data_IF_222683793887
#
_entry.id   IF_222683793887
#
_cell.length_a   1.000
_cell.length_b   1.000
_cell.length_c   1.000
_cell.angle_alpha   90.00
_cell.angle_beta   90.00
_cell.angle_gamma   90.00
#
_symmetry.space_group_name_H-M   'P 1'
#
loop_
_entity.id
_entity.type
_entity.pdbx_description
1 polymer ?
#
# COMPACT_ATOMS: atom_id res chain seq x y z
N UNK A 1 16.95 -43.52 28.11
CA UNK A 1 15.67 -44.11 28.02
C UNK A 1 14.46 -43.17 28.02
N UNK A 2 13.55 -43.37 26.79
CA UNK A 2 12.18 -43.03 26.90
C UNK A 2 11.88 -41.02 27.17
N UNK A 3 11.53 -40.02 25.92
CA UNK A 3 10.22 -39.44 25.58
C UNK A 3 9.52 -39.24 27.22
N UNK A 4 9.08 -38.25 27.18
CA UNK A 4 8.09 -37.43 27.44
C UNK A 4 7.61 -36.78 26.38
N UNK A 5 6.51 -36.71 25.72
CA UNK A 5 5.71 -36.13 25.21
C UNK A 5 4.87 -34.65 26.17
N UNK A 6 4.91 -33.22 25.55
CA UNK A 6 4.07 -32.29 26.59
C UNK A 6 3.54 -31.98 25.39
N UNK A 7 1.89 -32.41 25.82
CA UNK A 7 0.46 -32.31 25.09
C UNK A 7 -0.03 -30.82 25.53
N UNK A 8 0.34 -29.96 24.69
CA UNK A 8 -0.52 -28.24 24.27
C UNK A 8 -1.72 -28.91 23.93
N UNK A 9 -3.04 -28.06 25.30
CA UNK A 9 -4.37 -28.20 25.30
C UNK A 9 -5.15 -27.58 23.94
N UNK A 10 -5.73 -28.62 23.06
CA UNK A 10 -6.49 -28.26 22.27
C UNK A 10 -7.82 -26.99 23.09
N UNK A 11 -8.26 -25.76 22.43
CA UNK A 11 -9.18 -24.75 23.19
C UNK A 11 -9.88 -25.07 21.41
N UNK A 12 -11.35 -25.96 21.90
CA UNK A 12 -11.93 -26.01 20.75
C UNK A 12 -13.06 -24.94 20.71
N UNK A 13 -12.58 -24.02 19.56
CA UNK A 13 -14.05 -22.94 19.80
C UNK A 13 -14.66 -23.46 18.26
N UNK A 14 -15.69 -24.33 19.17
CA UNK A 14 -17.24 -24.77 18.26
C UNK A 14 -17.54 -23.32 17.58
N UNK A 15 -17.21 -23.54 16.17
CA UNK A 15 -18.17 -22.93 15.19
C UNK A 15 -19.25 -23.73 15.21
N UNK A 16 -20.42 -23.11 15.35
CA UNK A 16 -22.19 -23.27 14.83
C UNK A 16 -21.95 -23.65 13.50
N UNK A 17 -22.20 -25.02 12.94
CA UNK A 17 -22.33 -24.91 11.21
C UNK A 17 -23.62 -24.53 10.85
N UNK A 18 -23.37 -23.14 10.19
CA UNK A 18 -24.25 -22.04 9.66
C UNK A 18 -24.08 -23.24 8.29
N UNK A 19 -25.01 -24.35 7.86
CA UNK A 19 -25.38 -25.23 6.73
C UNK A 19 -26.09 -23.75 5.93
N UNK A 20 -25.65 -22.76 5.02
CA UNK A 20 -26.03 -21.79 3.94
C UNK A 20 -26.01 -22.97 2.52
N UNK A 21 -27.19 -23.38 2.53
CA UNK A 21 -27.38 -24.58 1.38
C UNK A 21 -27.33 -23.43 -0.37
N UNK A 22 -25.82 -23.47 -0.46
CA UNK A 22 -25.42 -23.14 -1.42
C UNK A 22 -25.38 -24.16 -2.62
N UNK A 23 -26.48 -24.01 -3.62
CA UNK A 23 -27.02 -25.26 -4.64
C UNK A 23 -25.75 -25.25 -5.57
N UNK A 24 -25.03 -26.48 -4.77
CA UNK A 24 -24.36 -27.28 -5.92
C UNK A 24 -23.41 -28.45 -5.00
N UNK A 25 -24.63 -29.53 -4.68
CA UNK A 25 -24.25 -30.82 -4.21
C UNK A 25 -23.24 -31.68 -4.55
N UNK A 26 -22.28 -31.06 -5.61
CA UNK A 26 -20.98 -31.71 -5.95
C UNK A 26 -19.97 -30.56 -5.29
N UNK A 27 -18.59 -30.49 -5.03
CA UNK A 27 -17.85 -29.44 -4.90
C UNK A 27 -17.39 -29.30 -6.57
N UNK A 28 -16.68 -28.28 -6.51
CA UNK A 28 -15.66 -27.56 -6.92
C UNK A 28 -14.87 -28.48 -8.14
N UNK A 29 -14.98 -29.10 -9.02
CA UNK A 29 -13.76 -30.05 -9.98
C UNK A 29 -12.88 -29.09 -10.31
N UNK A 30 -11.59 -29.04 -9.22
CA UNK A 30 -10.55 -28.52 -9.64
C UNK A 30 -10.04 -29.07 -10.77
N UNK A 31 -9.90 -29.75 -11.28
CA UNK A 31 -9.45 -30.46 -13.24
C UNK A 31 -9.83 -30.11 -13.89
N UNK A 32 -10.89 -29.41 -13.90
CA UNK A 32 -11.68 -28.69 -14.97
C UNK A 32 -10.85 -27.11 -15.44
N UNK A 33 -10.69 -27.08 -16.82
CA UNK A 33 -9.93 -26.27 -17.62
C UNK A 33 -10.55 -24.87 -17.12
N UNK A 34 -10.10 -24.09 -16.55
CA UNK A 34 -10.73 -22.91 -16.61
C UNK A 34 -9.89 -21.37 -17.33
N UNK A 35 -8.67 -21.81 -17.80
CA UNK A 35 -8.02 -21.04 -19.09
C UNK A 35 -7.46 -21.35 -19.65
N UNK A 36 -6.69 -21.35 -20.61
CA UNK A 36 -5.96 -21.45 -21.74
C UNK A 36 -4.93 -20.40 -22.21
N UNK A 37 -3.31 -20.35 -22.10
CA UNK A 37 -2.18 -19.36 -22.20
C UNK A 37 -1.68 -20.11 -23.41
N UNK A 38 -1.92 -19.76 -24.58
CA UNK A 38 -1.41 -20.53 -25.94
C UNK A 38 -1.99 -22.12 -26.16
N UNK A 39 -0.77 -23.12 -25.94
CA UNK A 39 -1.61 -24.46 -26.23
C UNK A 39 -2.25 -24.84 -24.49
N UNK A 40 -1.46 -24.41 -23.31
CA UNK A 40 -1.39 -24.82 -22.30
C UNK A 40 -2.64 -24.87 -21.33
N UNK A 41 -3.26 -25.27 -20.90
CA UNK A 41 -4.37 -25.43 -19.93
C UNK A 41 -4.15 -24.47 -18.19
N UNK A 42 -4.55 -24.15 -17.93
CA UNK A 42 -4.84 -23.71 -16.38
C UNK A 42 -6.13 -24.72 -15.72
N UNK A 43 -5.23 -24.90 -14.88
CA UNK A 43 -6.77 -25.87 -13.75
C UNK A 43 -7.49 -24.78 -12.93
N UNK A 44 -9.40 -25.27 -12.59
CA UNK A 44 -9.46 -24.61 -12.01
C UNK A 44 -8.85 -24.54 -10.55
N UNK A 45 -8.53 -25.69 -9.89
CA UNK A 45 -7.75 -25.98 -8.74
C UNK A 45 -6.44 -25.03 -8.60
N UNK A 46 -5.72 -24.54 -9.54
CA UNK A 46 -4.79 -23.45 -9.35
C UNK A 46 -5.55 -22.20 -9.13
N UNK A 47 -6.29 -21.79 -10.19
CA UNK A 47 -7.23 -20.44 -9.91
C UNK A 47 -7.88 -20.41 -8.46
N UNK A 48 -8.40 -21.83 -8.53
CA UNK A 48 -9.63 -20.79 -6.90
C UNK A 48 -8.30 -21.31 -5.67
N UNK A 49 -7.76 -21.50 -6.00
CA UNK A 49 -6.26 -21.77 -4.58
C UNK A 49 -5.83 -20.15 -4.81
N UNK A 50 -5.45 -19.44 -5.43
CA UNK A 50 -4.99 -18.35 -5.90
C UNK A 50 -5.63 -17.43 -5.56
N UNK A 51 -7.04 -17.26 -6.16
CA UNK A 51 -8.08 -16.54 -5.71
C UNK A 51 -8.33 -16.63 -4.01
N UNK A 52 -8.75 -18.05 -3.46
CA UNK A 52 -8.39 -18.09 -2.24
C UNK A 52 -7.56 -17.46 -1.51
N UNK A 53 -6.22 -17.82 -1.68
CA UNK A 53 -5.39 -16.87 -1.41
C UNK A 53 -5.43 -15.87 -0.93
N UNK A 54 -5.80 -15.23 -2.21
CA UNK A 54 -6.06 -13.47 -2.07
C UNK A 54 -7.40 -13.22 -1.33
N UNK A 55 -8.44 -14.28 -1.09
CA UNK A 55 -9.56 -13.75 -0.37
C UNK A 55 -9.73 -13.96 1.11
N UNK A 56 -8.46 -14.41 1.82
CA UNK A 56 -8.38 -15.17 2.70
C UNK A 56 -7.09 -13.87 3.20
N UNK A 57 -5.99 -13.13 2.67
CA UNK A 57 -4.91 -12.04 2.88
C UNK A 57 -6.18 -10.38 2.80
N UNK A 58 -6.99 -10.60 1.90
CA UNK A 58 -7.98 -9.47 1.76
C UNK A 58 -8.92 -9.95 3.46
N UNK A 59 -9.15 -10.46 3.50
CA UNK A 59 -10.57 -10.72 4.61
C UNK A 59 -9.81 -10.63 5.73
N UNK A 60 -8.28 -11.18 5.90
CA UNK A 60 -7.63 -10.45 7.54
C UNK A 60 -7.15 -9.14 7.55
N UNK A 61 -6.96 -8.38 6.50
CA UNK A 61 -6.37 -6.95 6.53
C UNK A 61 -8.03 -6.16 6.35
N UNK A 62 -8.82 -6.27 5.88
CA UNK A 62 -9.88 -4.78 5.49
C UNK A 62 -11.36 -5.53 6.23
N UNK A 63 -11.41 -6.98 6.30
CA UNK A 63 -12.72 -7.61 7.02
C UNK A 63 -13.28 -6.50 8.30
N UNK A 64 -12.48 -6.03 8.94
CA UNK A 64 -12.85 -5.49 10.23
C UNK A 64 -13.58 -3.84 9.65
N UNK A 65 -12.80 -3.29 8.78
CA UNK A 65 -13.16 -1.91 8.38
C UNK A 65 -14.52 -2.05 7.32
N UNK A 66 -14.33 -2.73 6.57
CA UNK A 66 -15.83 -3.16 5.27
C UNK A 66 -16.82 -3.99 5.37
N UNK A 67 -16.66 -5.18 6.94
CA UNK A 67 -17.84 -6.35 7.07
C UNK A 67 -17.69 -6.83 6.35
N UNK A 68 -19.12 -7.58 6.47
CA UNK A 68 -18.91 -8.82 5.27
C UNK A 68 -19.72 -8.47 4.30
N UNK A 69 -19.93 -7.03 3.65
CA UNK A 69 -20.24 -6.82 2.75
C UNK A 69 -19.41 -6.29 1.51
N UNK A 70 -17.71 -6.50 2.24
CA UNK A 70 -16.78 -5.72 1.49
C UNK A 70 -16.78 -6.29 -0.26
N UNK A 71 -17.06 -7.31 -0.26
CA UNK A 71 -16.59 -8.41 -1.86
C UNK A 71 -17.83 -8.10 -2.86
N UNK A 72 -18.78 -7.67 -2.10
CA UNK A 72 -20.21 -6.82 -3.33
C UNK A 72 -20.00 -5.37 -3.86
N UNK A 73 -19.16 -4.30 -2.45
CA UNK A 73 -18.66 -3.34 -2.92
C UNK A 73 -18.72 -3.06 -4.63
N UNK A 74 -19.22 -2.19 -5.27
CA UNK A 74 -18.85 -1.46 -6.60
C UNK A 74 -17.51 -0.68 -6.40
N UNK A 75 -16.92 -0.86 -7.02
CA UNK A 75 -15.58 -0.38 -7.53
C UNK A 75 -15.17 -0.08 -8.71
N UNK A 76 -15.79 1.17 -9.87
CA UNK A 76 -15.68 1.37 -10.68
C UNK A 76 -16.94 0.84 -11.86
N UNK A 77 -18.09 0.76 -11.30
CA UNK A 77 -18.83 -0.29 -12.00
C UNK A 77 -18.42 -1.98 -12.09
N UNK A 78 -18.01 -2.60 -10.98
CA UNK A 78 -17.45 -4.10 -11.25
C UNK A 78 -17.50 -3.75 -9.38
N UNK A 79 -17.89 -5.63 -9.03
CA UNK A 79 -17.93 -5.89 -7.75
C UNK A 79 -16.55 -5.78 -7.20
N UNK A 80 -15.79 -5.70 -5.77
CA UNK A 80 -14.51 -6.02 -5.13
C UNK A 80 -14.54 -7.63 -5.59
N UNK A 81 -15.24 -8.22 -5.43
CA UNK A 81 -14.94 -9.96 -5.55
C UNK A 81 -14.22 -10.04 -7.20
N UNK A 82 -15.31 -9.12 -8.56
CA UNK A 82 -14.71 -9.44 -9.85
C UNK A 82 -13.50 -8.61 -10.06
N UNK A 83 -12.95 -7.88 -9.13
CA UNK A 83 -11.72 -7.44 -9.87
C UNK A 83 -11.03 -7.83 -9.20
N UNK A 84 -10.85 -8.47 -7.55
CA UNK A 84 -10.21 -9.57 -7.55
C UNK A 84 -9.47 -10.62 -8.60
N UNK A 85 -10.42 -11.68 -8.68
CA UNK A 85 -11.13 -12.05 -10.04
C UNK A 85 -10.20 -12.14 -11.27
N UNK A 86 -10.68 -10.59 -11.59
CA UNK A 86 -9.95 -10.08 -12.54
C UNK A 86 -8.21 -10.42 -12.98
N UNK A 87 -7.90 -9.53 -11.49
CA UNK A 87 -6.35 -9.81 -11.01
C UNK A 87 -5.67 -11.28 -10.76
N UNK A 88 -6.43 -12.35 -10.53
CA UNK A 88 -6.14 -13.67 -10.37
C UNK A 88 -6.12 -13.78 -11.69
N UNK A 89 -6.99 -13.95 -12.68
CA UNK A 89 -6.32 -14.10 -14.04
C UNK A 89 -5.36 -13.63 -14.82
N UNK A 90 -5.00 -12.19 -14.77
CA UNK A 90 -4.05 -11.37 -14.88
C UNK A 90 -2.41 -12.09 -14.32
N UNK A 91 -2.23 -12.41 -13.43
CA UNK A 91 -1.50 -12.85 -12.48
C UNK A 91 -0.79 -14.29 -12.46
N UNK A 92 -2.37 -15.14 -13.04
CA UNK A 92 -1.97 -16.73 -13.80
C UNK A 92 -1.32 -16.54 -15.19
N UNK A 93 -2.14 -15.34 -16.30
CA UNK A 93 -1.88 -15.09 -17.53
C UNK A 93 -0.06 -15.40 -17.17
N UNK A 94 0.40 -13.93 -16.72
CA UNK A 94 1.93 -13.65 -16.59
C UNK A 94 2.44 -14.93 -16.29
N UNK A 95 2.29 -15.48 -14.91
CA UNK A 95 3.25 -16.58 -14.73
C UNK A 95 3.50 -17.49 -15.52
N UNK A 96 2.53 -18.58 -16.34
CA UNK A 96 2.50 -18.91 -17.25
C UNK A 96 3.58 -18.99 -18.71
N UNK A 97 3.33 -17.14 -19.44
CA UNK A 97 3.76 -16.67 -19.71
C UNK A 97 5.16 -16.67 -19.69
N UNK A 98 5.63 -15.99 -18.51
CA UNK A 98 7.24 -15.96 -18.19
C UNK A 98 7.56 -17.37 -17.71
N UNK A 99 7.33 -18.25 -17.23
CA UNK A 99 7.48 -19.73 -16.90
C UNK A 99 8.11 -19.89 -18.38
N UNK A 100 7.33 -19.96 -19.44
CA UNK A 100 7.50 -20.58 -20.84
C UNK A 100 9.35 -19.64 -21.71
N UNK A 101 9.55 -18.80 -20.97
CA UNK A 101 10.78 -17.66 -21.13
C UNK A 101 11.57 -17.54 -20.17
N UNK A 102 11.89 -18.62 -18.58
CA UNK A 102 12.37 -18.85 -18.17
C UNK A 102 13.65 -19.22 -18.69
N UNK A 103 14.27 -20.43 -19.58
CA UNK A 103 14.96 -21.25 -20.21
C UNK A 103 15.59 -19.86 -20.31
N UNK A 104 15.86 -18.70 -21.02
CA UNK A 104 15.90 -17.49 -22.03
C UNK A 104 17.04 -17.08 -21.15
N UNK A 105 16.66 -16.69 -19.67
CA UNK A 105 17.37 -16.25 -19.15
C UNK A 105 18.61 -17.30 -18.00
N UNK A 106 17.88 -18.21 -18.36
CA UNK A 106 18.72 -19.35 -17.74
C UNK A 106 18.43 -20.01 -16.86
N UNK A 107 17.04 -19.77 -16.22
CA UNK A 107 16.27 -19.56 -14.98
C UNK A 107 15.78 -21.30 -14.60
N UNK A 108 16.37 -21.98 -13.96
CA UNK A 108 15.46 -23.02 -13.09
C UNK A 108 15.42 -23.15 -11.94
N UNK A 109 14.51 -23.97 -11.24
CA UNK A 109 14.76 -24.49 -10.40
C UNK A 109 15.57 -25.26 -9.36
N UNK A 110 16.48 -25.06 -8.55
CA UNK A 110 17.40 -25.80 -7.40
C UNK A 110 16.74 -26.90 -6.81
N UNK A 111 17.49 -28.16 -6.16
CA UNK A 111 17.13 -29.29 -5.49
C UNK A 111 16.83 -28.53 -4.33
N UNK A 112 17.17 -27.25 -3.89
CA UNK A 112 16.79 -26.42 -2.51
C UNK A 112 15.33 -25.77 -2.89
N UNK A 113 14.74 -25.25 -3.69
CA UNK A 113 13.65 -24.82 -4.10
C UNK A 113 12.57 -26.09 -4.31
N UNK A 114 13.38 -27.00 -4.86
CA UNK A 114 12.17 -27.87 -5.18
C UNK A 114 11.86 -28.71 -3.52
N UNK A 115 12.68 -28.86 -2.75
CA UNK A 115 12.71 -29.17 -1.30
C UNK A 115 11.77 -28.77 -1.02
N UNK A 116 12.33 -27.07 -0.96
CA UNK A 116 11.25 -26.04 -0.26
C UNK A 116 9.75 -26.40 -0.42
N UNK A 117 9.64 -26.12 -2.07
CA UNK A 117 8.23 -26.22 -2.30
C UNK A 117 7.59 -27.53 -2.46
N UNK A 118 8.00 -28.65 -1.92
CA UNK A 118 7.25 -30.35 -1.30
C UNK A 118 7.30 -29.44 -0.08
N UNK A 119 7.86 -29.49 0.68
CA UNK A 119 8.04 -29.31 2.32
C UNK A 119 6.75 -28.04 2.63
N UNK A 120 6.65 -26.95 1.52
CA UNK A 120 5.85 -25.96 2.11
C UNK A 120 4.00 -26.55 1.74
N UNK A 121 3.95 -27.26 0.28
CA UNK A 121 2.69 -27.77 0.33
C UNK A 121 2.40 -28.83 0.97
N UNK A 122 3.01 -29.68 1.32
CA UNK A 122 2.75 -30.52 2.58
C UNK A 122 2.38 -30.16 4.28
N UNK A 123 3.42 -28.95 4.49
CA UNK A 123 2.97 -28.54 5.06
C UNK A 123 1.51 -27.71 5.03
N UNK A 124 1.05 -26.73 4.03
CA UNK A 124 0.11 -26.69 3.75
C UNK A 124 -1.24 -27.28 3.83
N UNK A 125 -1.38 -28.56 3.35
CA UNK A 125 -1.77 -29.64 3.64
C UNK A 125 -2.35 -29.89 5.04
N UNK A 126 -1.38 -29.56 5.58
CA UNK A 126 -1.68 -30.68 6.94
C UNK A 126 -1.98 -29.52 8.10
N UNK A 127 -1.75 -28.40 7.96
CA UNK A 127 -1.85 -27.25 8.75
C UNK A 127 -3.45 -26.82 8.39
N UNK A 128 -4.44 -27.28 7.84
CA UNK A 128 -5.67 -26.92 6.91
C UNK A 128 -6.45 -27.89 7.23
N UNK A 129 -7.73 -27.26 7.52
CA UNK A 129 -8.90 -28.07 7.70
C UNK A 129 -9.66 -28.67 6.63
N UNK A 130 -10.28 -29.87 6.74
CA UNK A 130 -10.41 -30.96 5.27
C UNK A 130 -11.47 -29.66 4.63
N UNK A 131 -12.06 -28.61 5.59
CA UNK A 131 -12.93 -27.94 4.96
C UNK A 131 -12.42 -26.36 3.80
N UNK A 132 -11.35 -25.94 4.84
CA UNK A 132 -10.36 -25.19 4.06
C UNK A 132 -9.92 -25.69 2.66
N UNK A 133 -9.01 -26.90 3.00
CA UNK A 133 -8.57 -27.59 1.37
C UNK A 133 -9.96 -27.68 0.52
N UNK A 134 -10.78 -27.97 0.56
CA UNK A 134 -11.79 -28.61 -0.16
C UNK A 134 -12.71 -27.04 -0.34
N UNK A 135 -12.77 -26.10 0.02
CA UNK A 135 -13.12 -24.57 0.26
C UNK A 135 -11.89 -24.12 -1.53
N UNK A 136 -10.71 -24.26 -1.01
CA UNK A 136 -9.78 -23.88 -2.05
C UNK A 136 -9.38 -24.75 -3.25
N UNK A 137 -10.05 -25.93 -3.33
CA UNK A 137 -10.03 -26.96 -4.52
C UNK A 137 -8.29 -26.94 -4.09
N UNK A 138 -8.16 -27.19 -3.03
CA UNK A 138 -6.59 -27.65 -2.85
C UNK A 138 -6.24 -28.70 -2.94
N UNK A 139 -4.68 -29.09 -3.99
CA UNK A 139 -4.38 -30.42 -3.34
C UNK A 139 -2.90 -29.89 -3.78
N UNK A 140 -1.59 -31.07 -3.01
CA UNK A 140 -0.27 -31.08 -3.31
C UNK A 140 0.39 -30.50 -3.81
N UNK A 141 -0.27 -31.01 -5.53
CA UNK A 141 0.27 -30.88 -6.40
C UNK A 141 -0.52 -29.49 -7.14
N UNK A 142 -1.70 -28.93 -7.04
CA UNK A 142 -2.36 -27.47 -6.78
C UNK A 142 -1.25 -26.18 -6.08
N UNK A 143 -0.63 -26.56 -4.98
CA UNK A 143 -0.44 -26.10 -4.03
C UNK A 143 1.54 -25.96 -4.81
N UNK A 144 2.29 -26.80 -5.19
CA UNK A 144 3.45 -27.09 -5.79
C UNK A 144 2.84 -26.54 -6.85
N UNK A 145 2.46 -26.77 -7.85
CA UNK A 145 2.36 -25.85 -9.52
C UNK A 145 2.26 -24.17 -9.06
N UNK A 146 1.34 -23.73 -8.59
CA UNK A 146 1.90 -22.21 -7.76
C UNK A 146 2.93 -21.91 -7.13
N UNK A 147 3.03 -22.54 -6.62
CA UNK A 147 4.60 -22.46 -5.59
C UNK A 147 6.01 -21.96 -7.16
N UNK A 148 5.79 -23.23 -7.63
CA UNK A 148 7.01 -23.24 -8.79
C UNK A 148 6.67 -21.85 -9.57
N UNK A 149 5.51 -22.15 -9.96
CA UNK A 149 4.82 -20.45 -10.78
C UNK A 149 5.59 -19.48 -10.61
N UNK A 150 5.42 -18.95 -9.23
CA UNK A 150 5.99 -17.84 -8.50
C UNK A 150 7.44 -17.71 -8.40
N UNK A 151 7.99 -19.06 -8.04
CA UNK A 151 9.44 -18.83 -7.95
C UNK A 151 10.25 -18.57 -9.03
N UNK A 152 9.62 -19.43 -10.63
CA UNK A 152 10.37 -18.98 -11.92
C UNK A 152 9.48 -17.40 -11.90
N UNK A 153 8.63 -16.72 -12.28
CA UNK A 153 8.28 -15.64 -11.45
C UNK A 153 9.36 -14.79 -11.50
N UNK A 154 9.82 -14.78 -10.17
CA UNK A 154 10.57 -13.94 -9.17
C UNK A 154 11.88 -14.11 -10.04
N UNK A 155 12.28 -15.41 -10.23
CA UNK A 155 13.45 -15.10 -10.51
C UNK A 155 13.94 -14.41 -12.22
N UNK A 156 12.91 -15.04 -13.25
CA UNK A 156 12.98 -14.19 -14.36
C UNK A 156 12.73 -12.90 -14.44
N UNK A 157 11.96 -12.34 -13.53
CA UNK A 157 11.96 -10.70 -13.24
C UNK A 157 13.26 -10.18 -12.40
N UNK A 158 13.98 -11.10 -11.89
CA UNK A 158 15.48 -10.50 -11.07
C UNK A 158 16.36 -10.50 -12.56
N UNK A 159 16.43 -11.93 -13.45
CA UNK A 159 16.61 -11.69 -14.51
C UNK A 159 16.95 -10.59 -15.53
N UNK A 160 15.72 -10.23 -15.94
CA UNK A 160 15.33 -9.59 -16.80
C UNK A 160 15.55 -8.42 -16.25
N UNK A 161 15.44 -7.25 -15.03
CA UNK A 161 15.54 -6.67 -14.40
C UNK A 161 17.60 -6.09 -14.14
N UNK A 162 18.14 -6.92 -13.91
CA UNK A 162 19.42 -6.92 -13.84
C UNK A 162 20.07 -6.94 -15.32
N UNK A 163 19.30 -6.89 -16.31
CA UNK A 163 20.06 -6.62 -17.92
C UNK A 163 19.46 -4.51 -17.73
N UNK A 164 18.51 -4.06 -17.20
CA UNK A 164 18.20 -3.14 -17.08
C UNK A 164 19.33 -2.13 -17.11
N UNK A 165 19.58 -0.95 -17.33
CA UNK A 165 20.62 0.27 -17.13
C UNK A 165 20.49 0.90 -15.72
N UNK A 166 21.26 0.39 -15.20
CA UNK A 166 21.36 1.40 -14.08
C UNK A 166 22.66 2.21 -13.87
N UNK A 167 23.23 3.23 -15.14
CA UNK A 167 24.16 3.95 -14.87
C UNK A 167 23.44 5.19 -14.68
N UNK A 168 23.38 5.63 -13.66
CA UNK A 168 22.41 7.37 -13.24
C UNK A 168 23.77 7.84 -13.68
N UNK A 169 23.61 9.27 -14.10
CA UNK A 169 24.39 10.69 -13.74
C UNK A 169 24.35 11.06 -12.61
N UNK A 170 24.92 12.26 -12.04
CA UNK A 170 24.30 13.25 -10.90
C UNK A 170 23.21 14.07 -12.22
N UNK A 171 24.02 14.38 -13.03
CA UNK A 171 23.66 15.18 -13.54
C UNK A 171 22.19 15.30 -14.24
N UNK A 172 21.31 13.52 -14.80
CA UNK A 172 20.08 12.77 -14.63
C UNK A 172 19.31 13.53 -13.54
N UNK A 173 19.71 12.83 -12.27
CA UNK A 173 19.32 12.38 -11.08
C UNK A 173 19.18 13.93 -10.49
N UNK A 174 19.44 15.28 -10.44
CA UNK A 174 19.89 16.39 -10.15
C UNK A 174 18.94 16.94 -9.09
N UNK A 175 18.97 17.02 -7.53
CA UNK A 175 18.07 17.67 -7.20
C UNK A 175 18.90 19.17 -6.36
N UNK A 176 17.56 19.67 -6.62
CA UNK A 176 18.22 21.21 -5.68
C UNK A 176 17.88 21.32 -4.10
N UNK A 177 17.58 21.93 -3.75
CA UNK A 177 16.68 22.22 -2.49
C UNK A 177 16.72 23.46 -2.14
N UNK A 178 15.02 23.78 -1.89
CA UNK A 178 14.45 25.47 -1.96
C UNK A 178 13.71 25.06 -0.82
N UNK A 179 13.56 26.69 0.06
CA UNK A 179 12.46 26.90 0.89
C UNK A 179 11.79 27.32 0.24
N UNK A 180 10.37 27.43 0.36
CA UNK A 180 9.33 28.06 0.19
C UNK A 180 7.87 28.44 1.16
N UNK A 181 6.98 29.49 0.53
CA UNK A 181 5.88 29.37 1.47
C UNK A 181 4.91 29.84 -0.09
N UNK A 182 3.74 29.82 0.74
CA UNK A 182 2.71 30.36 0.11
C UNK A 182 0.89 30.61 0.44
N UNK A 183 0.66 31.13 -0.08
CA UNK A 183 -0.99 32.02 0.40
C UNK A 183 -1.86 31.11 -0.80
N UNK A 184 -2.65 30.92 -0.36
CA UNK A 184 -3.93 29.89 -0.18
C UNK A 184 -5.06 30.94 -0.92
N UNK A 185 -5.44 31.27 -2.07
CA UNK A 185 -6.73 31.82 -2.25
C UNK A 185 -7.47 30.73 -2.99
N UNK A 186 -7.76 29.72 -2.80
CA UNK A 186 -8.77 28.51 -3.02
C UNK A 186 -9.79 28.94 -2.39
N UNK A 187 -10.81 28.49 -2.94
CA UNK A 187 -12.45 28.37 -2.51
C UNK A 187 -12.34 27.58 -0.66
N UNK A 188 -13.07 28.15 0.17
CA UNK A 188 -13.15 27.78 1.64
C UNK A 188 -14.02 27.97 1.85
N UNK A 189 -14.54 26.62 2.69
CA UNK A 189 -15.81 26.84 3.65
C UNK A 189 -15.95 27.36 4.54
N UNK A 190 -17.01 28.46 4.87
CA UNK A 190 -16.60 29.40 5.91
C UNK A 190 -17.55 28.71 7.12
N UNK A 191 -17.53 29.20 8.31
CA UNK A 191 -18.03 28.88 9.51
C UNK A 191 -19.35 27.96 9.24
N UNK A 192 -20.58 29.28 8.21
CA UNK A 192 -21.60 28.28 7.75
C UNK A 192 -21.77 27.48 6.90
N UNK A 193 -20.94 27.22 6.31
CA UNK A 193 -21.17 25.71 5.49
C UNK A 193 -20.65 25.95 4.16
N UNK A 194 -21.02 27.40 3.76
CA UNK A 194 -20.96 27.67 2.89
C UNK A 194 -19.74 27.89 2.08
N UNK A 195 -19.26 27.54 0.71
CA UNK A 195 -18.37 27.84 -0.46
C UNK A 195 -18.35 29.39 -0.42
N UNK A 196 -16.91 29.56 0.32
CA UNK A 196 -16.85 31.07 -0.02
C UNK A 196 -15.32 30.98 -0.74
N UNK A 197 -15.31 32.32 -2.38
CA UNK A 197 -14.26 32.64 -2.75
C UNK A 197 -13.98 34.13 -2.88
N UNK A 198 -12.74 34.11 -2.86
CA UNK A 198 -11.77 35.26 -2.39
C UNK A 198 -12.27 36.45 -4.21
N UNK A 199 -12.65 37.74 -3.97
CA UNK A 199 -12.74 38.32 -4.80
C UNK A 199 -11.39 39.11 -5.07
N UNK A 200 -11.64 39.90 -6.33
CA UNK A 200 -10.07 39.84 -6.77
C UNK A 200 -9.24 41.01 -6.04
N UNK A 201 -10.03 42.36 -5.21
CA UNK A 201 -9.40 42.58 -4.55
C UNK A 201 -8.84 41.94 -3.13
N UNK A 202 -8.99 41.39 -2.67
CA UNK A 202 -8.65 40.10 -1.30
C UNK A 202 -7.62 39.65 -2.14
N UNK A 203 -6.95 38.95 -3.30
CA UNK A 203 -6.62 38.30 -4.28
C UNK A 203 -5.41 39.15 -4.38
N UNK A 204 -5.88 40.55 -4.62
CA UNK A 204 -4.78 41.50 -4.97
C UNK A 204 -4.15 41.85 -3.30
N UNK A 205 -4.71 41.73 -2.34
CA UNK A 205 -4.36 42.43 -0.89
C UNK A 205 -2.99 41.01 -0.80
N UNK A 206 -4.00 39.55 -1.23
CA UNK A 206 -2.83 38.28 -0.48
C UNK A 206 -1.49 38.62 -1.31
N UNK A 207 -1.64 38.82 -2.79
CA UNK A 207 -0.68 39.12 -3.71
C UNK A 207 0.74 40.19 -2.87
N UNK A 208 -0.23 41.50 -2.39
CA UNK A 208 0.51 42.46 -1.86
C UNK A 208 1.08 41.89 -0.50
N UNK A 209 1.03 40.80 0.41
CA UNK A 209 1.44 40.64 1.27
C UNK A 209 2.24 39.11 1.08
N UNK A 210 2.21 38.40 0.46
CA UNK A 210 3.41 37.55 -0.58
C UNK A 210 4.64 38.96 -1.16
N UNK A 211 4.32 40.06 -1.68
CA UNK A 211 5.24 40.70 -2.18
C UNK A 211 5.69 41.17 -1.23
N UNK A 212 5.51 41.55 -0.06
CA UNK A 212 5.89 42.21 1.70
C UNK A 212 6.68 41.47 2.13
N UNK A 213 6.37 39.94 2.33
CA UNK A 213 7.25 39.22 3.00
C UNK A 213 8.84 38.81 1.89
N UNK A 214 8.55 38.59 0.40
CA UNK A 214 9.64 38.87 -0.22
C UNK A 214 10.53 39.82 -0.06
N UNK A 215 10.10 41.21 -0.13
CA UNK A 215 10.52 42.28 0.63
C UNK A 215 11.46 42.55 1.60
N UNK A 216 10.62 41.75 2.52
CA UNK A 216 11.44 42.01 3.94
C UNK A 216 12.54 41.12 3.99
N UNK A 217 12.09 39.53 3.54
CA UNK A 217 13.49 38.52 3.62
C UNK A 217 14.53 39.28 2.64
N UNK A 218 14.34 40.13 1.64
CA UNK A 218 15.37 40.48 0.73
C UNK A 218 16.44 41.43 1.28
N UNK A 219 15.29 42.42 2.48
CA UNK A 219 15.86 43.23 3.12
C UNK A 219 17.03 42.53 4.38
N UNK A 220 16.43 41.80 5.75
CA UNK A 220 16.61 41.06 6.64
C UNK A 220 18.16 39.78 5.76
N UNK A 221 17.50 39.30 5.05
CA UNK A 221 18.30 38.08 4.45
C UNK A 221 17.89 36.97 5.35
N UNK A 222 16.75 37.20 6.19
CA UNK A 222 16.03 36.06 6.80
C UNK A 222 15.05 35.16 6.33
N UNK A 223 14.48 34.66 5.60
CA UNK A 223 13.41 33.81 4.95
C UNK A 223 12.40 33.47 5.84
N UNK A 224 12.56 32.99 6.25
CA UNK A 224 11.86 32.03 7.98
C UNK A 224 11.49 33.19 9.08
N UNK A 225 12.23 34.27 8.99
CA UNK A 225 11.35 35.34 10.15
C UNK A 225 10.94 36.15 9.03
N UNK A 226 11.20 36.69 7.97
CA UNK A 226 10.04 37.27 7.62
C UNK A 226 8.68 36.14 7.14
N UNK A 227 8.67 35.18 6.85
CA UNK A 227 7.36 34.47 6.62
C UNK A 227 6.15 34.19 8.18
N UNK A 228 7.39 33.78 9.10
CA UNK A 228 6.80 33.27 10.40
C UNK A 228 6.30 34.98 11.05
N UNK A 229 6.63 35.74 10.90
CA UNK A 229 6.37 37.61 11.15
C UNK A 229 5.02 38.04 10.69
N UNK A 230 4.25 37.08 9.70
CA UNK A 230 3.16 37.10 9.14
C UNK A 230 2.21 35.95 9.69
N UNK A 231 2.27 35.41 10.70
CA UNK A 231 1.63 33.93 11.10
C UNK A 231 1.63 32.53 9.99
N UNK A 232 2.56 33.24 8.82
CA UNK A 232 2.79 31.55 7.96
C UNK A 232 3.94 30.70 8.17
N UNK A 233 3.67 29.20 7.46
CA UNK A 233 5.11 28.26 7.63
C UNK A 233 5.30 28.54 6.40
N UNK A 234 6.87 28.21 6.50
CA UNK A 234 8.29 27.82 5.69
C UNK A 234 7.96 26.11 5.53
N UNK A 235 8.24 26.06 4.37
CA UNK A 235 8.03 24.40 3.99
C UNK A 235 9.39 24.49 3.27
N UNK A 236 10.12 23.22 3.43
CA UNK A 236 11.14 22.69 2.54
C UNK A 236 11.24 21.62 1.47
N UNK A 237 11.61 21.33 0.31
CA UNK A 237 11.48 20.92 -0.87
C UNK A 237 13.36 20.72 -1.60
N UNK A 238 13.16 19.42 -2.45
CA UNK A 238 13.94 19.13 -3.05
C UNK A 238 13.40 18.92 -4.62
N UNK A 239 13.77 19.61 -5.98
CA UNK A 239 13.62 19.41 -6.83
C UNK A 239 14.34 19.18 -8.11
N UNK A 240 13.95 18.78 -9.24
CA UNK A 240 14.77 18.18 -10.57
C UNK A 240 14.43 17.39 -11.42
N UNK A 241 14.71 17.72 -12.19
CA UNK A 241 13.76 16.76 -13.43
C UNK A 241 12.51 16.40 -13.75
N UNK A 242 11.96 15.30 -13.93
CA UNK A 242 10.83 15.30 -13.61
C UNK A 242 10.66 14.29 -12.31
N UNK A 243 11.15 14.75 -11.21
CA UNK A 243 10.66 14.41 -9.75
C UNK A 243 8.90 15.03 -9.29
N UNK A 244 8.06 14.54 -8.68
CA UNK A 244 6.99 15.16 -8.38
C UNK A 244 7.51 15.53 -6.70
N UNK A 245 6.73 16.77 -6.58
CA UNK A 245 6.61 17.56 -5.73
C UNK A 245 5.87 18.22 -5.63
N UNK A 246 5.44 19.07 -3.97
CA UNK A 246 4.76 19.84 -3.59
C UNK A 246 4.61 21.12 -4.75
N UNK A 247 5.68 21.34 -4.96
CA UNK A 247 5.60 22.68 -6.08
C UNK A 247 5.24 22.49 -7.06
N UNK A 248 4.48 23.46 -7.38
CA UNK A 248 3.93 24.17 -8.66
C UNK A 248 4.70 23.80 -10.05
N UNK A 249 4.61 23.59 -11.03
CA UNK A 249 5.57 23.47 -12.30
C UNK A 249 6.44 25.03 -12.79
N UNK A 250 5.29 26.24 -12.19
CA UNK A 250 5.74 27.24 -12.98
C UNK A 250 6.74 28.28 -11.63
N UNK A 251 6.54 26.92 -10.58
CA UNK A 251 7.43 27.77 -9.29
C UNK A 251 8.46 27.13 -9.09
N UNK A 252 8.66 25.27 -10.11
CA UNK A 252 10.13 24.72 -9.97
C UNK A 252 10.57 25.10 -11.19
N UNK A 253 10.35 25.81 -11.98
CA UNK A 253 10.75 26.38 -13.32
C UNK A 253 11.56 27.31 -13.03
N UNK A 254 10.80 28.62 -12.33
CA UNK A 254 11.50 29.93 -11.64
C UNK A 254 12.45 29.48 -10.58
N UNK A 255 12.35 28.59 -9.73
CA UNK A 255 13.50 28.02 -8.49
C UNK A 255 14.62 27.85 -9.36
N UNK A 256 14.24 27.06 -10.35
CA UNK A 256 15.57 26.38 -11.16
C UNK A 256 16.23 27.53 -12.18
N UNK A 257 15.80 28.24 -12.41
CA UNK A 257 16.85 29.42 -12.81
C UNK A 257 17.50 30.44 -12.42
N UNK A 258 17.64 29.74 -10.84
CA UNK A 258 18.35 30.85 -9.80
C UNK A 258 19.38 30.43 -9.43
N UNK A 259 20.17 31.49 -8.53
CA UNK A 259 21.65 30.95 -8.00
C UNK A 259 21.21 30.80 -6.65
N UNK A 260 22.26 30.08 -5.74
CA UNK A 260 21.85 29.62 -4.41
C UNK A 260 21.62 31.17 -4.07
N UNK A 261 20.59 31.10 -2.29
CA UNK A 261 20.42 32.52 -2.09
C UNK A 261 19.68 33.58 -3.23
N UNK A 262 19.09 32.93 -3.57
CA UNK A 262 18.37 34.25 -4.95
C UNK A 262 16.79 33.62 -4.37
N UNK A 263 15.99 34.32 -4.76
CA UNK A 263 14.37 34.15 -4.33
C UNK A 263 14.06 34.74 -5.60
N UNK A 264 12.68 33.52 -5.97
CA UNK A 264 11.19 33.77 -6.99
C UNK A 264 11.05 35.02 -6.84
N UNK A 265 10.44 35.63 -8.11
CA UNK A 265 9.36 36.49 -7.62
C UNK A 265 8.55 35.91 -6.85
N UNK A 266 6.85 36.31 -6.89
CA UNK A 266 5.68 36.07 -6.31
C UNK A 266 5.19 35.68 -7.23
N UNK A 267 5.18 34.26 -7.67
CA UNK A 267 4.35 33.48 -8.31
C UNK A 267 2.45 32.79 -8.37
N UNK A 268 1.96 33.16 -8.94
CA UNK A 268 0.61 32.50 -9.34
C UNK A 268 0.65 31.33 -9.66
N UNK A 269 -0.12 30.39 -8.87
CA UNK A 269 -0.07 29.16 -9.51
C UNK A 269 -1.06 28.75 -8.03
N UNK A 270 -1.91 27.05 -8.68
CA UNK A 270 -2.86 26.73 -8.28
C UNK A 270 -3.22 26.83 -6.93
N UNK A 271 -4.49 28.29 -7.24
CA UNK A 271 -4.74 28.83 -6.51
C UNK A 271 -4.13 29.34 -5.56
N UNK A 272 -2.78 29.87 -5.58
CA UNK A 272 -1.81 30.10 -4.19
C UNK A 272 -0.57 31.44 -4.81
N UNK A 273 -0.15 32.10 -3.94
CA UNK A 273 0.88 32.91 -4.03
C UNK A 273 2.41 32.39 -3.76
N UNK A 274 3.24 31.87 -4.59
CA UNK A 274 4.39 31.24 -3.89
C UNK A 274 5.32 32.09 -4.09
N UNK A 275 6.29 32.15 -3.09
CA UNK A 275 7.63 32.27 -3.58
C UNK A 275 8.36 31.32 -3.03
N UNK A 276 9.72 31.17 -3.27
CA UNK A 276 10.71 29.82 -3.57
C UNK A 276 12.44 30.67 -3.18
N UNK A 277 12.85 30.21 -2.03
CA UNK A 277 14.19 30.80 -1.62
C UNK A 277 15.17 29.40 -1.92
N UNK A 278 16.00 29.88 -2.90
CA UNK A 278 17.02 28.36 -3.82
C UNK A 278 18.22 28.23 -2.32
N UNK A 279 18.35 27.18 -1.73
CA UNK A 279 19.02 27.05 -0.55
C UNK A 279 20.28 26.16 -0.95
N UNK A 280 20.12 25.49 -1.59
CA UNK A 280 21.43 24.78 -2.55
C UNK A 280 20.73 24.71 -3.76
N UNK A 281 22.00 24.33 -5.06
CA UNK A 281 21.93 24.35 -6.17
C UNK A 281 22.23 22.78 -6.37
N UNK A 282 22.37 21.90 -5.51
CA UNK A 282 22.87 20.51 -5.24
C UNK A 282 22.49 19.77 -4.26
N UNK A 283 21.88 19.31 -4.38
CA UNK A 283 21.21 18.03 -3.07
C UNK A 283 21.98 16.86 -2.76
N UNK A 284 22.65 16.62 -2.58
CA UNK A 284 23.20 15.03 -2.43
C UNK A 284 22.35 13.89 -2.37
N UNK A 285 21.85 14.30 -1.04
CA UNK A 285 20.90 12.98 -0.88
C UNK A 285 19.90 12.81 -1.66
N UNK A 286 19.71 13.95 -1.66
CA UNK A 286 18.07 13.30 -2.65
C UNK A 286 18.34 13.29 -4.14
N UNK A 287 19.55 13.88 -4.50
CA UNK A 287 20.43 13.09 -6.02
C UNK A 287 19.97 11.74 -5.60
N UNK A 288 21.25 11.05 -4.78
CA UNK A 288 21.41 9.44 -4.51
C UNK A 288 20.07 8.94 -4.09
N UNK A 289 19.18 9.73 -3.78
CA UNK A 289 17.81 8.74 -3.44
C UNK A 289 16.91 8.98 -5.12
N UNK A 290 17.26 10.01 -5.62
CA UNK A 290 16.68 10.09 -7.02
C UNK A 290 17.56 9.03 -8.16
N UNK A 291 19.12 8.92 -7.89
CA UNK A 291 19.06 7.88 -8.56
C UNK A 291 18.93 6.31 -8.58
N UNK A 292 18.59 6.04 -6.97
CA UNK A 292 17.07 4.98 -6.59
C UNK A 292 16.56 4.53 -7.80
N UNK A 293 15.62 6.46 -7.50
CA UNK A 293 14.40 5.83 -8.23
C UNK A 293 14.27 5.45 -9.45
N UNK A 294 15.43 6.25 -10.48
CA UNK A 294 15.40 6.41 -11.53
C UNK A 294 16.20 4.43 -11.95
N UNK A 295 16.87 4.07 -11.31
CA UNK A 295 17.11 2.76 -11.24
C UNK A 295 16.21 1.75 -11.41
N UNK A 296 15.13 2.30 -10.55
CA UNK A 296 14.03 1.25 -10.16
C UNK A 296 13.00 1.54 -11.21
N UNK A 297 12.79 2.60 -11.97
CA UNK A 297 11.91 2.95 -12.88
C UNK A 297 12.27 2.48 -14.19
N UNK A 298 13.52 2.33 -14.62
CA UNK A 298 14.33 1.81 -16.18
C UNK A 298 13.82 0.32 -15.28
N UNK A 299 14.25 -0.19 -14.67
CA UNK A 299 13.50 -2.14 -14.11
C UNK A 299 12.38 -2.31 -14.28
N UNK A 300 11.83 -1.64 -13.80
CA UNK A 300 10.34 -1.70 -14.16
C UNK A 300 9.59 -2.00 -15.93
N UNK A 301 10.00 -0.69 -16.27
CA UNK A 301 9.99 0.05 -17.57
C UNK A 301 10.81 -1.10 -18.82
N UNK A 302 12.01 -1.86 -18.32
CA UNK A 302 12.20 -3.02 -18.82
C UNK A 302 11.84 -4.14 -18.91
N UNK A 303 11.10 -4.73 -17.56
CA UNK A 303 10.46 -5.61 -17.67
C UNK A 303 9.18 -5.46 -17.99
N UNK A 304 8.14 -4.87 -18.19
CA UNK A 304 7.27 -4.32 -18.61
C UNK A 304 7.08 -4.16 -19.86
N UNK A 305 8.24 -4.04 -20.83
CA UNK A 305 8.77 -3.66 -21.96
C UNK A 305 9.14 -5.35 -22.88
N UNK A 306 9.34 -5.78 -21.90
CA UNK A 306 10.12 -7.44 -22.29
C UNK A 306 8.80 -8.19 -21.76
N UNK A 307 8.07 -8.26 -21.13
CA UNK A 307 6.66 -8.94 -20.83
C UNK A 307 6.07 -8.66 -22.00
N UNK A 308 5.45 -7.54 -22.26
CA UNK A 308 4.54 -6.54 -23.20
C UNK A 308 4.76 -7.33 -24.62
N UNK A 309 6.45 -8.06 -25.16
CA UNK A 309 6.90 -8.79 -25.98
C UNK A 309 6.55 -9.87 -26.32
N UNK A 310 6.50 -10.84 -25.12
CA UNK A 310 6.18 -11.91 -24.87
C UNK A 310 4.61 -12.22 -24.90
N UNK A 311 3.86 -11.26 -24.63
CA UNK A 311 2.67 -11.48 -24.71
C UNK A 311 1.83 -11.20 -25.86
N UNK A 312 2.53 -10.40 -26.70
CA UNK A 312 1.73 -10.19 -28.00
C UNK A 312 1.15 -11.41 -28.81
N UNK A 313 1.65 -12.25 -28.63
CA UNK A 313 1.21 -13.39 -29.84
C UNK A 313 0.08 -14.38 -29.11
N UNK A 314 0.69 -14.49 -27.83
CA UNK A 314 0.24 -15.34 -26.74
C UNK A 314 -1.71 -15.35 -26.59
N UNK A 315 -2.58 -16.38 -26.97
CA UNK A 315 -3.76 -17.09 -26.93
C UNK A 315 -4.35 -16.60 -25.55
N UNK A 316 -4.88 -15.79 -25.23
CA UNK A 316 -5.33 -16.68 -23.88
C UNK A 316 -6.77 -16.21 -23.76
N UNK A 317 -7.34 -17.36 -22.90
CA UNK A 317 -8.84 -17.23 -22.97
C UNK A 317 -9.52 -17.77 -21.53
N UNK A 318 -10.23 -17.14 -21.15
CA UNK A 318 -10.94 -17.65 -19.68
C UNK A 318 -12.36 -18.65 -20.16
N UNK A 319 -12.59 -19.45 -19.89
CA UNK A 319 -14.17 -20.35 -19.72
C UNK A 319 -15.11 -19.79 -18.37
N UNK A 320 -15.48 -18.27 -18.82
CA UNK A 320 -16.13 -17.69 -17.98
C UNK A 320 -17.04 -18.51 -17.00
N UNK A 321 -17.86 -19.63 -17.61
CA UNK A 321 -18.70 -20.79 -17.30
C UNK A 321 -17.94 -21.39 -16.17
N UNK A 322 -17.00 -21.79 -16.06
CA UNK A 322 -16.27 -22.39 -15.06
C UNK A 322 -16.02 -21.52 -14.05
N UNK A 323 -15.12 -20.37 -14.41
CA UNK A 323 -14.69 -18.89 -13.46
C UNK A 323 -16.07 -19.08 -12.50
N UNK A 324 -16.96 -18.77 -12.96
CA UNK A 324 -18.14 -17.80 -12.56
C UNK A 324 -18.71 -18.56 -11.10
N UNK A 325 -18.11 -19.89 -10.95
CA UNK A 325 -18.15 -20.70 -9.41
C UNK A 325 -17.40 -20.61 -8.68
N UNK A 326 -17.02 -19.69 -9.07
CA UNK A 326 -15.44 -18.92 -7.54
C UNK A 326 -16.08 -17.98 -7.36
N UNK A 327 -16.44 -18.15 -5.65
CA UNK A 327 -17.30 -16.96 -5.60
C UNK A 327 -16.64 -16.37 -3.81
N UNK A 328 -16.71 -15.63 -3.39
CA UNK A 328 -16.56 -15.38 -1.85
C UNK A 328 -17.46 -15.11 -0.94
N UNK A 329 -18.47 -15.79 -1.18
CA UNK A 329 -19.44 -15.95 -0.33
C UNK A 329 -19.26 -16.39 1.16
N UNK A 330 -18.30 -17.41 1.47
CA UNK A 330 -18.23 -17.36 2.92
C UNK A 330 -16.57 -17.09 3.40
N UNK A 331 -16.70 -16.56 4.75
CA UNK A 331 -15.17 -16.48 4.72
C UNK A 331 -14.13 -17.80 5.02
N UNK A 332 -12.79 -16.87 4.92
CA UNK A 332 -11.93 -18.12 4.89
C UNK A 332 -10.67 -18.02 5.96
N UNK A 333 -10.49 -18.43 6.72
CA UNK A 333 -9.04 -18.44 7.19
C UNK A 333 -8.09 -19.36 6.93
N UNK A 334 -7.27 -19.10 6.19
CA UNK A 334 -6.17 -20.14 6.19
C UNK A 334 -4.98 -20.29 7.63
N UNK A 335 -4.60 -21.33 7.74
CA UNK A 335 -3.90 -21.35 8.90
C UNK A 335 -2.23 -21.62 8.06
N UNK A 336 -1.31 -21.11 8.35
CA UNK A 336 -0.22 -20.71 7.73
C UNK A 336 1.24 -20.63 9.28
N UNK A 337 2.04 -21.75 9.00
CA UNK A 337 3.06 -21.86 10.24
C UNK A 337 4.32 -21.50 9.26
N UNK A 338 4.51 -21.52 7.72
CA UNK A 338 5.14 -20.80 7.22
C UNK A 338 4.54 -20.17 6.07
N UNK A 339 4.97 -18.81 5.61
CA UNK A 339 4.66 -17.81 4.72
C UNK A 339 4.26 -18.69 3.57
N UNK A 340 3.34 -18.26 3.32
CA UNK A 340 3.11 -18.98 1.65
C UNK A 340 3.09 -17.97 1.19
N UNK A 341 4.32 -17.00 0.91
CA UNK A 341 4.17 -15.57 0.13
C UNK A 341 4.11 -15.82 -1.49
N UNK A 342 3.03 -15.93 -1.90
CA UNK A 342 2.79 -15.60 -3.65
C UNK A 342 2.69 -14.09 -3.54
N UNK A 343 2.97 -13.19 -2.66
CA UNK A 343 3.12 -11.72 -3.02
C UNK A 343 3.93 -11.55 -4.26
N UNK A 344 3.14 -11.02 -5.31
CA UNK A 344 4.07 -10.34 -6.78
C UNK A 344 4.31 -9.27 -6.16
N UNK A 345 4.83 -8.72 -5.07
CA UNK A 345 5.07 -7.15 -4.69
C UNK A 345 7.06 -7.65 -5.51
N UNK A 346 6.96 -6.62 -5.89
CA UNK A 346 8.63 -5.93 -6.49
C UNK A 346 9.36 -5.96 -5.28
N UNK A 347 10.33 -6.55 -4.84
CA UNK A 347 11.05 -6.51 -4.06
C UNK A 347 12.29 -5.98 -4.68
N UNK A 348 12.27 -4.61 -5.03
CA UNK A 348 13.51 -3.64 -5.34
C UNK A 348 14.11 -3.86 -3.79
N UNK A 349 14.77 -5.27 -3.41
CA UNK A 349 15.78 -4.81 -2.05
C UNK A 349 17.49 -4.87 -2.88
N UNK A 350 17.57 -3.11 -3.17
CA UNK A 350 18.56 -2.73 -2.87
C UNK A 350 19.65 -2.04 -1.86
N UNK A 351 19.70 -3.51 -1.17
CA UNK A 351 20.68 -3.03 0.11
C UNK A 351 21.30 -4.34 0.60
N UNK A 352 22.06 -4.62 -0.01
CA UNK A 352 23.51 -5.90 0.38
C UNK A 352 24.11 -5.25 1.45
N UNK A 353 23.84 -6.01 2.83
CA UNK A 353 25.13 -6.71 3.82
C UNK A 353 26.01 -5.76 4.61
N UNK A 354 25.24 -5.10 5.80
CA UNK A 354 26.33 -4.95 6.44
C UNK A 354 26.72 -5.98 7.83
N UNK A 355 26.96 -6.98 7.78
CA UNK A 355 27.13 -8.13 8.80
C UNK A 355 28.29 -7.29 9.99
N UNK A 356 27.29 -7.29 10.91
CA UNK A 356 28.49 -7.33 12.71
C UNK A 356 27.65 -8.27 13.47
N UNK A 357 28.69 -9.26 14.17
CA UNK A 357 28.31 -9.93 15.30
C UNK A 357 28.59 -9.62 16.33
N UNK A 358 27.76 -10.06 17.47
CA UNK A 358 27.94 -10.30 18.63
C UNK A 358 28.55 -9.80 19.66
N UNK A 359 28.20 -9.23 20.61
CA UNK A 359 29.14 -9.21 21.95
C UNK A 359 27.61 -8.71 23.14
N UNK A 360 26.99 -9.59 23.87
CA UNK A 360 26.69 -9.45 25.42
C UNK A 360 26.78 -7.75 25.85
N UNK A 361 25.74 -7.51 26.86
CA UNK A 361 26.01 -7.36 27.87
C UNK A 361 24.38 -6.70 28.79
N UNK A 362 23.85 -7.35 29.42
CA UNK A 362 22.60 -7.53 30.56
C UNK A 362 22.90 -6.09 31.63
N UNK A 363 21.67 -5.57 31.96
CA UNK A 363 21.86 -4.63 33.14
C UNK A 363 20.72 -3.45 32.49
N UNK A 364 19.44 -3.06 33.23
CA UNK A 364 18.85 -3.00 34.27
C UNK A 364 18.76 -1.61 34.68
N UNK A 365 17.61 -1.26 35.06
CA UNK A 365 17.32 0.20 34.96
C UNK A 365 18.28 1.08 36.24
N UNK A 366 18.17 2.12 36.22
CA UNK A 366 17.42 3.03 36.85
C UNK A 366 18.29 4.35 37.24
N UNK A 367 17.56 5.57 36.65
CA UNK A 367 17.99 6.87 37.02
C UNK A 367 17.47 7.70 38.51
N UNK A 368 18.53 7.88 38.99
CA UNK A 368 18.88 8.80 39.95
C UNK A 368 17.28 9.77 40.28
N UNK A 369 17.25 9.71 42.26
CA UNK A 369 16.63 11.09 42.54
C UNK A 369 16.99 10.99 43.88
N UNK A 370 18.08 11.07 44.38
CA UNK A 370 17.86 12.34 45.97
C UNK A 370 17.51 11.81 47.21
N UNK A 371 18.38 11.47 48.43
CA UNK A 371 17.95 11.49 49.55
C UNK A 371 17.39 11.59 50.44
N UNK A 372 17.45 10.80 51.83
CA UNK A 372 17.82 11.11 52.95
C UNK A 372 15.77 11.52 53.42
N UNK A 373 15.15 10.97 54.48
CA UNK A 373 15.50 10.67 56.03
C UNK A 373 14.86 9.21 56.31
N UNK A 374 15.25 8.99 57.49
CA UNK A 374 14.79 7.61 58.16
C UNK A 374 13.54 7.55 59.00
N UNK A 375 13.47 6.57 59.32
CA UNK A 375 12.37 6.41 60.80
C UNK A 375 10.85 6.38 60.47
N UNK A 376 10.07 5.51 61.34
CA UNK A 376 10.49 3.97 61.61
C UNK A 376 9.05 3.37 61.93
N UNK A 377 8.73 1.86 62.18
CA UNK A 377 8.07 1.27 62.63
C UNK A 377 6.68 1.59 62.54
N UNK A 378 6.08 -0.13 62.49
CA UNK A 378 4.60 -0.75 62.87
C UNK A 378 2.97 -0.34 61.94
N UNK A 379 2.67 -1.04 61.55
CA UNK A 379 2.05 -2.65 62.21
C UNK A 379 0.64 -1.93 61.82
N UNK A 380 -0.22 -2.56 61.48
CA UNK A 380 -0.95 -4.17 60.78
C UNK A 380 -1.97 -4.28 60.67
N UNK A 381 -2.52 -5.02 60.38
CA UNK A 381 -3.95 -5.68 60.29
C UNK A 381 -5.76 -4.70 60.05
N UNK A 382 -6.62 -5.40 59.56
CA UNK A 382 -6.94 -6.58 59.04
C UNK A 382 -8.42 -6.46 58.98
N UNK A 383 -9.09 -6.68 57.80
CA UNK A 383 -10.18 -7.33 57.65
C UNK A 383 -11.53 -6.46 58.28
N UNK A 384 -12.44 -6.25 56.89
CA UNK A 384 -13.17 -6.76 56.12
C UNK A 384 -15.02 -5.77 56.77
N UNK A 385 -16.10 -6.32 55.56
CA UNK A 385 -17.48 -6.00 55.41
C UNK A 385 -17.57 -4.84 55.74
N UNK A 386 -18.38 -4.18 54.42
CA UNK A 386 -19.83 -4.69 54.01
C UNK A 386 -20.58 -3.53 54.30
N UNK A 387 -21.33 -3.25 53.38
CA UNK A 387 -22.75 -3.40 53.23
C UNK A 387 -23.64 -1.73 53.42
N UNK A 388 -24.08 -1.21 52.57
CA UNK A 388 -25.45 -0.52 52.60
C UNK A 388 -25.17 1.30 52.60
N UNK A 389 -25.57 2.20 51.70
CA UNK A 389 -27.07 2.83 51.75
C UNK A 389 -26.99 4.43 51.78
N UNK A 390 -27.46 4.68 50.94
CA UNK A 390 -28.06 6.13 50.80
C UNK A 390 -27.68 7.36 50.00
N UNK A 391 -28.22 7.45 49.12
CA UNK A 391 -28.94 9.05 48.89
C UNK A 391 -27.64 10.48 49.51
N UNK A 392 -27.73 11.23 48.19
CA UNK A 392 -28.56 11.82 47.23
C UNK A 392 -27.78 13.17 46.88
N UNK A 393 -28.97 13.86 45.84
CA UNK A 393 -28.38 15.22 45.07
C UNK A 393 -27.22 15.16 43.97
N UNK A 394 -27.46 15.66 42.61
CA UNK A 394 -28.11 16.50 42.24
C UNK A 394 -27.64 15.91 40.28
N UNK A 395 -28.75 16.47 39.37
CA UNK A 395 -28.81 16.47 37.75
C UNK A 395 -27.94 16.63 37.65
N UNK A 396 -27.84 16.21 36.27
CA UNK A 396 -28.39 17.17 34.74
C UNK A 396 -27.69 15.64 33.61
N UNK A 397 -28.57 15.74 32.53
CA UNK A 397 -28.38 14.98 31.20
C UNK A 397 -27.87 15.79 30.27
N UNK A 398 -27.20 14.83 29.62
CA UNK A 398 -26.66 14.80 28.43
C UNK A 398 -25.98 13.37 28.00
N UNK A 399 -26.69 12.55 26.98
CA UNK A 399 -26.82 12.83 25.74
C UNK A 399 -25.72 12.48 24.62
N UNK A 400 -25.77 11.11 24.20
CA UNK A 400 -24.60 10.48 23.33
C UNK A 400 -24.83 11.48 21.80
N UNK A 401 -23.53 11.69 21.04
CA UNK A 401 -23.37 10.37 19.94
C UNK A 401 -22.07 10.48 19.02
N UNK A 402 -22.08 9.17 18.84
CA UNK A 402 -20.63 8.66 17.69
C UNK A 402 -21.00 9.46 16.25
N UNK A 403 -20.57 10.78 15.71
CA UNK A 403 -20.74 10.30 14.53
C UNK A 403 -18.82 10.11 13.56
N UNK A 404 -18.86 9.33 12.78
CA UNK A 404 -18.16 8.75 11.44
C UNK A 404 -17.93 10.18 10.68
N UNK A 405 -15.48 9.83 10.45
CA UNK A 405 -15.45 10.83 9.42
C UNK A 405 -15.79 9.98 7.67
N UNK A 406 -16.51 10.42 6.89
CA UNK A 406 -16.50 10.31 5.63
C UNK A 406 -15.66 11.08 4.56
N UNK A 407 -14.93 10.12 3.72
CA UNK A 407 -13.53 10.73 3.10
C UNK A 407 -14.50 10.55 1.80
N UNK A 408 -15.02 11.51 1.32
CA UNK A 408 -15.63 11.49 -0.59
C UNK A 408 -14.29 12.17 -1.92
N UNK A 409 -13.64 11.19 -2.11
CA UNK A 409 -12.96 11.41 -3.14
C UNK A 409 -13.50 11.94 -4.58
N UNK A 410 -13.63 12.84 -5.39
CA UNK A 410 -15.02 13.42 -5.89
C UNK A 410 -13.62 13.13 -7.56
N UNK A 411 -14.52 11.91 -8.05
CA UNK A 411 -13.91 11.67 -9.65
C UNK A 411 -14.77 12.95 -11.24
N UNK A 412 -14.08 13.21 -11.55
CA UNK A 412 -14.28 14.03 -12.81
C UNK A 412 -14.74 13.28 -13.86
N UNK A 413 -16.15 12.83 -14.34
CA UNK A 413 -16.37 12.35 -15.67
C UNK A 413 -17.43 13.34 -16.58
N UNK A 414 -16.83 14.48 -17.08
CA UNK A 414 -17.49 15.47 -18.10
C UNK A 414 -18.25 14.36 -19.48
N UNK A 415 -19.24 13.81 -18.85
CA UNK A 415 -20.26 13.48 -20.49
C UNK A 415 -21.61 14.54 -20.43
N UNK A 416 -21.87 15.47 -21.12
CA UNK A 416 -23.13 15.97 -21.57
C UNK A 416 -23.75 15.77 -22.85
N UNK A 417 -24.72 15.49 -22.83
CA UNK A 417 -25.58 15.12 -23.53
C UNK A 417 -26.30 15.35 -24.74
N UNK A 418 -26.98 14.59 -25.58
CA UNK A 418 -28.08 14.74 -26.90
C UNK A 418 -28.33 16.31 -26.89
N UNK A 419 -28.27 16.61 -28.21
CA UNK A 419 -29.95 16.24 -29.03
C UNK A 419 -30.37 16.37 -30.50
N UNK A 420 -30.37 15.41 -30.57
CA UNK A 420 -31.43 15.20 -32.29
C UNK A 420 -31.59 16.15 -33.42
N UNK A 421 -31.59 15.88 -34.80
CA UNK A 421 -32.36 15.62 -35.92
C UNK A 421 -32.91 16.64 -37.06
N UNK A 422 -32.64 15.26 -38.20
CA UNK A 422 -33.53 15.47 -39.12
C UNK A 422 -32.93 15.89 -40.63
N UNK A 423 -32.74 14.86 -41.32
CA UNK A 423 -33.59 15.01 -42.78
C UNK A 423 -32.44 15.95 -44.07
N UNK A 424 -31.64 15.48 -44.82
CA UNK A 424 -32.16 14.99 -46.03
C UNK A 424 -31.05 14.66 -47.22
N UNK A 425 -31.14 13.64 -48.05
CA UNK A 425 -30.60 13.43 -49.32
C UNK A 425 -28.92 12.99 -49.30
#
# INVERSE_FOLDING_TARGET
MKNRKLTGIIAGVMLAAMVMTGCSGKGLDGSATVATVGDETISLGVANFLAKVQQSQMETYYKSYFGDSMWSMDIGGMTYEESVKNSVMDTLKEYYIVRDHAADYGVTLSDEDEQKIADTAAAFMADNSALTIKQMTASEDVVKELLELATIRTRVYNAVIAEADTNVSDEEAAQKKAEYFYISVADYTNDDGETVSYTDEEKAEKKQQAQDILDQAKESGNFEEAITAQDLTMSTTTFGGDATTALPDAVKEAADALAEGEYTDVIEANNSYYVAHLISEFDQEATDSRKAEIVSKRQTEHYDETYENWSVDVNFSVNEKVWKKVTFDAPLTITTNQTVDLSTEQTTDGSDEAKAADETTAGDESTDSTDAEAADTTDGAAAENADTGADAENAAETGADAGAADSAAAADETAADNADNAEAE
#
